data_IF_830798212375
#
_entry.id   IF_830798212375
#
_cell.length_a   1.000
_cell.length_b   1.000
_cell.length_c   1.000
_cell.angle_alpha   90.00
_cell.angle_beta   90.00
_cell.angle_gamma   90.00
#
_symmetry.space_group_name_H-M   'P 1'
#
loop_
_entity.id
_entity.type
_entity.pdbx_description
1 polymer ?
#
# COMPACT_ATOMS: atom_id res chain seq x y z
N UNK A 1 16.18 13.45 -20.87
CA UNK A 1 15.30 13.47 -21.82
C UNK A 1 14.67 11.71 -21.50
N UNK A 2 14.80 11.00 -21.11
CA UNK A 2 14.22 9.78 -20.74
C UNK A 2 13.12 9.32 -19.18
N UNK A 3 13.87 10.76 -18.52
CA UNK A 3 13.09 10.50 -17.11
C UNK A 3 11.40 11.52 -17.50
N UNK A 4 11.48 12.25 -18.42
CA UNK A 4 10.10 13.05 -19.07
C UNK A 4 9.25 12.24 -19.97
N UNK A 5 9.75 11.37 -20.60
CA UNK A 5 8.60 10.01 -20.85
C UNK A 5 7.96 8.82 -20.29
N UNK A 6 8.96 8.76 -19.18
CA UNK A 6 8.52 7.81 -17.81
C UNK A 6 7.24 8.38 -17.46
N UNK A 7 7.64 9.71 -16.93
CA UNK A 7 6.91 10.22 -16.12
C UNK A 7 5.09 10.77 -16.77
N UNK A 8 5.54 11.16 -18.10
CA UNK A 8 4.40 11.73 -18.74
C UNK A 8 3.61 10.40 -19.06
N UNK A 9 4.32 9.16 -19.30
CA UNK A 9 3.48 7.66 -19.26
C UNK A 9 2.93 7.50 -17.86
N UNK A 10 3.34 7.90 -16.73
CA UNK A 10 3.26 7.47 -15.44
C UNK A 10 1.81 8.53 -15.38
N UNK A 11 1.93 9.34 -15.76
CA UNK A 11 0.73 10.83 -15.40
C UNK A 11 -0.41 10.60 -16.50
N UNK A 12 -0.39 9.94 -17.74
CA UNK A 12 -1.33 9.70 -18.34
C UNK A 12 -2.18 8.45 -17.67
N UNK A 13 -1.37 7.31 -17.29
CA UNK A 13 -2.14 5.85 -16.82
C UNK A 13 -2.90 6.24 -15.66
N UNK A 14 -2.55 7.31 -14.50
CA UNK A 14 -2.72 7.94 -13.28
C UNK A 14 -3.95 8.87 -13.82
N UNK A 15 -4.01 9.49 -14.68
CA UNK A 15 -5.20 10.43 -15.22
C UNK A 15 -6.70 9.71 -15.87
N UNK A 16 -5.95 8.50 -16.92
CA UNK A 16 -6.89 7.69 -16.76
C UNK A 16 -7.38 6.36 -15.94
N UNK A 17 -6.59 6.18 -14.76
CA UNK A 17 -7.45 5.47 -13.71
C UNK A 17 -8.09 6.64 -12.82
N UNK A 18 -8.26 7.53 -12.88
CA UNK A 18 -8.09 8.89 -11.50
C UNK A 18 -9.91 8.84 -12.34
N UNK A 19 -9.87 8.84 -13.82
CA UNK A 19 -11.16 9.07 -14.34
C UNK A 19 -12.08 7.71 -14.23
N UNK A 20 -11.32 6.85 -14.52
CA UNK A 20 -12.35 5.51 -14.39
C UNK A 20 -12.91 5.12 -12.76
N UNK A 21 -12.23 5.48 -12.06
CA UNK A 21 -12.20 5.51 -10.43
C UNK A 21 -13.81 6.78 -10.03
N UNK A 22 -12.98 8.02 -10.40
CA UNK A 22 -14.12 8.93 -10.04
C UNK A 22 -15.48 8.82 -11.05
N UNK A 23 -15.82 8.44 -11.93
CA UNK A 23 -17.06 7.69 -12.41
C UNK A 23 -17.80 7.24 -11.73
N UNK A 24 -16.90 5.77 -10.86
CA UNK A 24 -18.14 5.16 -10.17
C UNK A 24 -17.93 5.36 -8.72
N UNK A 25 -17.18 5.79 -8.07
CA UNK A 25 -17.30 6.09 -7.22
C UNK A 25 -18.07 7.60 -6.73
N UNK A 26 -18.17 8.12 -7.77
CA UNK A 26 -18.89 9.61 -7.48
C UNK A 26 -20.63 9.07 -7.16
N UNK A 27 -20.91 8.57 -7.54
CA UNK A 27 -22.49 8.24 -6.98
C UNK A 27 -22.67 7.64 -5.73
N UNK A 28 -21.33 6.59 -5.55
CA UNK A 28 -21.25 5.40 -4.48
C UNK A 28 -20.34 5.81 -3.31
N UNK A 29 -20.17 7.20 -3.44
CA UNK A 29 -19.10 7.37 -2.60
C UNK A 29 -19.78 7.39 -0.78
N UNK A 30 -20.83 7.59 -0.40
CA UNK A 30 -21.58 7.46 0.43
C UNK A 30 -21.45 6.15 1.02
N UNK A 31 -22.26 5.69 0.77
CA UNK A 31 -21.93 3.75 0.99
C UNK A 31 -20.73 3.45 1.14
N UNK A 32 -19.79 3.72 0.00
CA UNK A 32 -18.29 3.37 0.15
C UNK A 32 -16.83 3.84 1.32
N UNK A 33 -17.61 4.85 1.51
CA UNK A 33 -17.00 5.45 2.89
C UNK A 33 -17.36 4.86 4.36
N UNK A 34 -18.76 4.61 4.49
CA UNK A 34 -19.12 3.61 5.74
C UNK A 34 -18.63 2.36 5.51
N UNK A 35 -18.24 1.47 4.34
CA UNK A 35 -17.65 0.08 4.14
C UNK A 35 -16.22 0.44 4.53
N UNK A 36 -15.64 1.40 3.57
CA UNK A 36 -14.03 2.00 4.00
C UNK A 36 -13.84 2.05 5.30
N UNK A 37 -14.53 2.76 5.94
CA UNK A 37 -14.82 3.13 7.45
C UNK A 37 -14.68 1.86 8.72
N UNK A 38 -15.25 0.97 8.47
CA UNK A 38 -15.71 -0.49 8.79
C UNK A 38 -14.50 -1.66 8.48
N UNK A 39 -13.90 -1.69 7.18
CA UNK A 39 -13.17 -2.24 7.02
C UNK A 39 -11.77 -1.96 7.37
N UNK A 40 -11.45 -0.36 7.60
CA UNK A 40 -10.50 0.30 8.09
C UNK A 40 -10.14 -0.04 9.37
N UNK A 41 -11.70 0.00 10.37
CA UNK A 41 -11.46 -0.38 11.71
C UNK A 41 -10.77 -2.15 11.85
N UNK A 42 -11.34 -2.72 11.12
CA UNK A 42 -10.75 -4.30 11.00
C UNK A 42 -9.55 -4.52 10.64
N UNK A 43 -9.16 -3.83 9.57
CA UNK A 43 -7.62 -3.76 8.84
C UNK A 43 -6.62 -3.16 10.12
N UNK A 44 -6.96 -2.24 10.44
CA UNK A 44 -6.32 -1.61 12.31
C UNK A 44 -5.74 -2.50 12.51
N UNK A 45 -7.14 -3.34 13.21
CA UNK A 45 -6.57 -4.24 14.41
C UNK A 45 -5.58 -5.31 13.80
N UNK A 46 -6.60 -6.51 12.60
CA UNK A 46 -5.12 -6.83 12.03
C UNK A 46 -3.98 -6.14 11.82
N UNK A 47 -3.31 -5.48 11.69
CA UNK A 47 -2.17 -4.87 10.95
C UNK A 47 -1.54 -4.54 12.57
N UNK A 48 -2.08 -3.94 13.45
CA UNK A 48 -1.29 -4.12 14.65
C UNK A 48 -0.97 -5.49 15.23
N UNK A 49 -1.70 -6.61 14.85
CA UNK A 49 -1.60 -7.75 15.47
C UNK A 49 -0.11 -7.89 14.70
N UNK A 50 0.19 -8.16 13.01
CA UNK A 50 1.04 -8.38 12.51
C UNK A 50 2.27 -7.80 12.59
N UNK A 51 1.84 -6.35 12.99
CA UNK A 51 3.13 -5.26 13.21
C UNK A 51 4.09 -5.73 14.14
N UNK A 52 2.95 -5.71 15.73
CA UNK A 52 3.32 -6.35 16.58
C UNK A 52 4.19 -7.97 16.78
N UNK A 53 4.07 -8.78 15.76
CA UNK A 53 4.55 -10.00 15.63
C UNK A 53 5.51 -9.87 14.86
N UNK A 54 5.73 -8.74 14.36
CA UNK A 54 6.65 -8.21 13.32
C UNK A 54 7.92 -8.30 14.05
N UNK A 55 7.43 -7.21 14.56
CA UNK A 55 8.23 -6.46 16.05
C UNK A 55 8.92 -7.61 17.03
N UNK A 56 8.12 -8.15 17.28
CA UNK A 56 8.89 -9.49 18.75
C UNK A 56 9.58 -10.14 18.08
N UNK A 57 9.33 -10.48 16.54
CA UNK A 57 10.91 -11.27 15.78
C UNK A 57 11.99 -10.40 15.25
N UNK A 58 11.50 -9.16 15.04
CA UNK A 58 12.65 -8.31 15.01
C UNK A 58 13.82 -8.24 16.14
N UNK A 59 12.98 -8.35 17.30
CA UNK A 59 13.89 -7.96 18.92
C UNK A 59 14.25 -9.26 18.79
N UNK A 60 14.37 -10.32 18.60
CA UNK A 60 14.66 -11.96 18.75
C UNK A 60 16.29 -12.08 17.60
N UNK A 61 16.25 -10.72 16.21
CA UNK A 61 16.94 -11.01 14.95
C UNK A 61 18.75 -10.70 16.00
N UNK A 62 19.77 -10.68 14.71
CA UNK A 62 20.92 -10.85 15.22
C UNK A 62 20.99 -9.36 15.04
N UNK A 63 22.32 -8.54 16.00
CA UNK A 63 22.63 -7.54 15.88
C UNK A 63 22.42 -6.78 13.93
N UNK A 64 23.16 -7.64 13.70
CA UNK A 64 22.99 -7.10 11.94
C UNK A 64 21.85 -6.87 11.05
N UNK A 65 20.98 -6.92 11.40
CA UNK A 65 19.31 -7.14 10.96
C UNK A 65 18.35 -6.66 11.51
N UNK A 66 18.45 -6.28 12.83
CA UNK A 66 17.89 -5.84 13.65
C UNK A 66 17.72 -4.45 13.70
N UNK A 67 18.49 -3.18 13.49
CA UNK A 67 18.60 -2.05 12.86
C UNK A 67 17.53 -1.54 11.61
N UNK A 68 17.96 -2.59 10.32
CA UNK A 68 17.38 -2.16 8.86
C UNK A 68 15.71 -2.53 9.44
N UNK A 69 15.69 -4.04 9.76
CA UNK A 69 14.35 -4.03 10.29
C UNK A 69 13.57 -3.31 11.13
N UNK A 70 14.05 -2.66 11.96
CA UNK A 70 13.10 -2.01 12.61
C UNK A 70 13.41 -0.79 12.19
N UNK A 71 14.13 -0.16 11.31
CA UNK A 71 13.63 1.06 10.52
C UNK A 71 12.28 0.77 9.65
N UNK A 72 12.44 -0.30 8.99
CA UNK A 72 11.54 -1.02 8.05
C UNK A 72 10.08 -1.01 8.70
N UNK A 73 9.95 -1.57 9.74
CA UNK A 73 8.86 -1.90 10.72
C UNK A 73 8.27 -0.27 11.61
N UNK A 74 8.99 0.42 11.47
CA UNK A 74 9.20 2.23 12.03
C UNK A 74 8.32 2.87 10.65
N UNK A 75 8.85 2.67 9.86
CA UNK A 75 8.21 3.23 8.17
C UNK A 75 6.50 2.65 8.57
N UNK A 76 6.52 1.30 8.91
CA UNK A 76 5.09 1.10 8.33
C UNK A 76 4.02 1.32 9.73
N UNK A 77 4.82 1.59 10.93
CA UNK A 77 3.84 2.41 12.27
C UNK A 77 3.36 3.39 11.84
N UNK A 78 4.35 4.22 11.13
CA UNK A 78 4.01 6.23 11.37
C UNK A 78 3.45 6.53 10.07
N UNK A 79 3.75 5.51 8.52
CA UNK A 79 2.58 5.53 7.65
C UNK A 79 2.26 4.66 7.45
N UNK A 80 1.19 4.13 7.79
CA UNK A 80 0.67 2.67 7.31
C UNK A 80 -0.08 2.95 5.95
N UNK A 81 -0.75 4.26 5.52
CA UNK A 81 -1.43 4.44 4.08
C UNK A 81 -0.44 4.12 3.04
N UNK A 82 1.20 5.06 3.33
CA UNK A 82 1.87 4.85 2.19
C UNK A 82 2.86 3.53 1.91
N UNK A 83 2.81 2.92 3.01
CA UNK A 83 3.61 1.85 3.44
C UNK A 83 2.68 0.44 2.36
N UNK A 84 1.09 0.97 2.71
CA UNK A 84 0.81 -0.23 2.37
C UNK A 84 0.09 0.08 1.12
N UNK A 85 -0.01 1.50 0.56
CA UNK A 85 -0.23 2.02 -1.32
C UNK A 85 1.00 0.94 -1.59
N UNK A 86 2.46 1.72 -1.24
CA UNK A 86 3.28 1.15 -2.02
C UNK A 86 3.89 -0.67 -1.93
N UNK A 87 3.16 -1.09 -0.94
CA UNK A 87 2.92 -2.74 -1.14
C UNK A 87 2.08 -3.32 -1.83
N UNK A 88 0.45 -2.58 -1.78
CA UNK A 88 -0.29 -3.15 -2.58
C UNK A 88 -0.21 -2.59 -3.91
N UNK A 89 0.46 -1.40 -4.38
CA UNK A 89 0.70 -0.74 -6.08
C UNK A 89 1.84 -2.04 -6.13
N UNK A 90 3.06 -2.61 -5.86
CA UNK A 90 3.79 -3.36 -6.23
C UNK A 90 3.46 -4.41 -6.56
N UNK A 91 2.04 -5.22 -5.70
CA UNK A 91 1.95 -6.30 -5.81
C UNK A 91 0.86 -6.41 -6.40
N UNK A 92 -0.21 -5.79 -7.20
CA UNK A 92 -0.91 -5.26 -8.12
C UNK A 92 -0.35 -5.04 -9.86
N UNK A 93 0.93 -4.43 -9.46
CA UNK A 93 2.02 -4.85 -11.09
C UNK A 93 2.61 -5.87 -11.02
N UNK A 94 3.03 -6.53 -10.16
CA UNK A 94 3.45 -7.85 -10.04
C UNK A 94 2.14 -9.02 -10.63
N UNK A 95 0.54 -8.87 -10.03
CA UNK A 95 -0.14 -10.03 -10.43
C UNK A 95 -0.52 -9.12 -11.80
N UNK A 96 -0.47 -8.18 -12.50
CA UNK A 96 -0.71 -7.83 -13.61
C UNK A 96 0.22 -8.24 -15.03
N UNK A 97 1.61 -8.45 -14.36
CA UNK A 97 2.92 -8.94 -15.32
C UNK A 97 2.47 -10.33 -15.14
N UNK A 98 2.40 -10.98 -14.12
CA UNK A 98 2.10 -12.55 -13.79
C UNK A 98 1.22 -13.10 -14.46
N UNK A 99 0.00 -12.47 -14.92
CA UNK A 99 -1.43 -13.05 -15.65
C UNK A 99 -0.80 -13.28 -16.93
N UNK A 100 0.43 -13.22 -17.57
CA UNK A 100 1.13 -13.36 -19.09
C UNK A 100 1.43 -15.25 -18.86
N UNK A 101 1.07 -15.60 -18.50
CA UNK A 101 1.18 -17.57 -19.36
C UNK A 101 0.36 -17.98 -19.58
#
# INVERSE_FOLDING_TARGET
MANQRIEGAVEEFEGKAQRGAGRLLGDSKLQVEGAVKEVSGRAKNAYGRVIDGLDDMVDRAPSDVREPARKALGFAREKPLLTVGILAGAAALLSALGRKR
#
